data_IF_098056773106
#
_entry.id   IF_098056773106
#
_cell.length_a   1.000
_cell.length_b   1.000
_cell.length_c   1.000
_cell.angle_alpha   90.00
_cell.angle_beta   90.00
_cell.angle_gamma   90.00
#
_symmetry.space_group_name_H-M   'P 1'
#
loop_
_entity.id
_entity.type
_entity.pdbx_description
1 polymer ?
#
# COMPACT_ATOMS: atom_id res chain seq x y z
N UNK A 1 -15.52 -18.87 -30.42
CA UNK A 1 -14.21 -19.76 -30.67
C UNK A 1 -14.24 -18.96 -28.84
N UNK A 2 -13.50 -20.18 -27.84
CA UNK A 2 -13.21 -19.57 -26.38
C UNK A 2 -12.02 -19.58 -26.82
N UNK A 3 -10.99 -18.86 -26.26
CA UNK A 3 -9.93 -18.47 -26.51
C UNK A 3 -9.32 -19.20 -25.46
N UNK A 4 -8.85 -20.52 -25.76
CA UNK A 4 -8.06 -21.17 -24.19
C UNK A 4 -6.65 -20.82 -24.20
N UNK A 5 -6.20 -20.06 -25.40
CA UNK A 5 -4.75 -19.57 -25.07
C UNK A 5 -4.52 -18.17 -23.76
N UNK A 6 -6.03 -17.33 -24.00
CA UNK A 6 -6.74 -16.17 -22.86
C UNK A 6 -6.83 -17.24 -21.72
N UNK A 7 -7.95 -17.61 -21.82
CA UNK A 7 -8.10 -18.48 -20.57
C UNK A 7 -7.29 -19.24 -19.40
N UNK A 8 -6.16 -20.05 -20.32
CA UNK A 8 -4.99 -20.45 -19.48
C UNK A 8 -4.06 -19.50 -18.83
N UNK A 9 -3.87 -18.24 -19.51
CA UNK A 9 -3.17 -17.31 -19.19
C UNK A 9 -3.33 -16.57 -17.72
N UNK A 10 -4.67 -16.59 -17.63
CA UNK A 10 -5.35 -15.06 -16.47
C UNK A 10 -5.66 -16.35 -15.17
N UNK A 11 -5.49 -18.04 -15.85
CA UNK A 11 -5.67 -18.67 -14.64
C UNK A 11 -4.49 -19.16 -14.05
N UNK A 12 -3.71 -18.75 -14.78
CA UNK A 12 -1.85 -19.02 -14.48
C UNK A 12 -1.33 -17.74 -13.16
N UNK A 13 -1.49 -16.77 -13.94
CA UNK A 13 -1.47 -15.89 -13.30
C UNK A 13 -1.98 -15.35 -12.04
N UNK A 14 -3.34 -15.53 -11.88
CA UNK A 14 -4.41 -16.07 -10.82
C UNK A 14 -3.50 -17.02 -9.59
N UNK A 15 -3.22 -18.09 -10.18
CA UNK A 15 -2.95 -19.00 -9.22
C UNK A 15 -1.66 -18.74 -8.90
N UNK A 16 -0.49 -17.77 -9.61
CA UNK A 16 0.73 -17.22 -9.04
C UNK A 16 0.47 -16.20 -7.61
N UNK A 17 -0.56 -15.33 -7.75
CA UNK A 17 -1.25 -14.07 -7.02
C UNK A 17 -1.36 -15.03 -5.81
N UNK A 18 -2.33 -15.79 -5.68
CA UNK A 18 -2.95 -17.00 -4.84
C UNK A 18 -2.03 -17.51 -4.20
N UNK A 19 -0.90 -18.07 -4.78
CA UNK A 19 -0.01 -18.80 -4.05
C UNK A 19 1.03 -17.46 -3.11
N UNK A 20 1.12 -16.63 -3.87
CA UNK A 20 1.81 -15.32 -2.92
C UNK A 20 1.29 -15.28 -1.77
N UNK A 21 -0.10 -15.31 -2.14
CA UNK A 21 -1.08 -14.60 -1.05
C UNK A 21 -1.11 -15.43 0.17
N UNK A 22 -0.97 -17.01 -0.23
CA UNK A 22 -1.03 -18.15 0.64
C UNK A 22 -0.35 -18.54 1.40
N UNK A 23 1.12 -17.74 1.21
CA UNK A 23 2.51 -17.47 2.05
C UNK A 23 3.18 -19.54 1.43
N UNK A 24 2.54 -19.78 0.12
CA UNK A 24 3.25 -20.78 -0.46
C UNK A 24 4.26 -20.43 -1.40
N UNK A 25 5.72 -20.74 -1.46
CA UNK A 25 6.86 -19.99 -1.94
C UNK A 25 7.13 -21.45 -2.98
N UNK A 26 6.35 -22.35 -2.59
CA UNK A 26 7.24 -23.69 -3.19
C UNK A 26 5.96 -23.95 -4.53
N UNK A 27 4.69 -23.02 -4.32
CA UNK A 27 3.54 -22.99 -5.10
C UNK A 27 4.01 -21.57 -6.11
N UNK A 28 4.32 -20.79 -5.44
CA UNK A 28 4.91 -19.65 -6.31
C UNK A 28 5.80 -19.75 -7.12
N UNK A 29 7.03 -20.19 -6.60
CA UNK A 29 7.56 -20.44 -7.76
C UNK A 29 7.80 -21.47 -9.03
N UNK A 30 6.61 -22.48 -8.54
CA UNK A 30 6.11 -23.25 -9.81
C UNK A 30 5.58 -22.68 -10.72
N UNK A 31 4.48 -21.88 -10.44
CA UNK A 31 3.39 -20.67 -11.17
C UNK A 31 4.55 -19.94 -12.33
N UNK A 32 5.62 -19.45 -11.09
CA UNK A 32 6.33 -18.27 -12.18
C UNK A 32 6.73 -19.16 -13.05
N UNK A 33 7.61 -20.30 -13.15
CA UNK A 33 8.54 -21.12 -13.76
C UNK A 33 7.09 -21.48 -15.10
N UNK A 34 6.39 -21.68 -14.40
CA UNK A 34 5.19 -22.45 -15.94
C UNK A 34 4.94 -21.06 -16.90
N UNK A 35 4.57 -19.90 -16.47
CA UNK A 35 4.20 -18.58 -17.30
C UNK A 35 5.44 -18.13 -17.92
N UNK A 36 7.11 -18.59 -17.33
CA UNK A 36 8.20 -18.08 -17.93
C UNK A 36 8.39 -19.22 -19.14
N UNK A 37 8.30 -20.31 -19.04
CA UNK A 37 8.36 -21.25 -20.13
C UNK A 37 7.25 -21.57 -21.30
N UNK A 38 6.17 -20.51 -20.88
CA UNK A 38 4.79 -20.70 -21.86
C UNK A 38 5.22 -19.25 -22.38
N UNK A 39 6.45 -18.68 -22.47
CA UNK A 39 6.59 -17.46 -22.65
C UNK A 39 5.89 -16.28 -22.21
N UNK A 40 5.12 -15.94 -21.47
CA UNK A 40 4.44 -15.16 -21.08
C UNK A 40 5.08 -13.62 -20.64
N UNK A 41 4.78 -12.42 -21.15
CA UNK A 41 5.46 -11.18 -20.72
C UNK A 41 6.34 -10.87 -19.33
N UNK A 42 7.42 -11.27 -19.21
CA UNK A 42 8.23 -11.44 -17.64
C UNK A 42 7.89 -9.75 -16.61
N UNK A 43 7.44 -8.97 -18.07
CA UNK A 43 7.17 -7.44 -17.61
C UNK A 43 5.32 -7.32 -16.87
N UNK A 44 5.05 -8.40 -17.78
CA UNK A 44 3.64 -8.42 -16.85
C UNK A 44 3.23 -9.22 -15.58
N UNK A 45 4.46 -10.19 -15.62
CA UNK A 45 4.66 -10.91 -14.14
C UNK A 45 4.92 -10.07 -12.80
N UNK A 46 5.95 -9.13 -13.16
CA UNK A 46 6.76 -8.20 -12.60
C UNK A 46 5.43 -7.05 -12.09
N UNK A 47 4.89 -6.18 -12.76
CA UNK A 47 3.76 -5.61 -12.76
C UNK A 47 2.90 -5.86 -11.51
N UNK A 48 2.75 -7.77 -11.73
CA UNK A 48 1.26 -8.26 -10.84
C UNK A 48 2.12 -8.50 -9.60
N UNK A 49 3.65 -8.64 -9.41
CA UNK A 49 4.18 -8.71 -8.33
C UNK A 49 3.86 -7.78 -7.54
N UNK A 50 4.65 -6.32 -8.12
CA UNK A 50 4.92 -5.10 -7.75
C UNK A 50 3.57 -4.51 -6.70
N UNK A 51 2.10 -5.09 -7.60
CA UNK A 51 0.68 -4.73 -7.43
C UNK A 51 0.64 -5.72 -5.78
N UNK A 52 0.62 -6.61 -6.18
CA UNK A 52 0.58 -7.59 -5.08
C UNK A 52 1.01 -7.34 -3.71
N UNK A 53 2.85 -7.17 -3.85
CA UNK A 53 3.25 -6.46 -2.53
C UNK A 53 3.19 -5.59 -1.67
N UNK A 54 2.29 -4.66 -2.35
CA UNK A 54 1.68 -3.41 -1.81
C UNK A 54 0.37 -3.57 -0.91
N UNK A 55 -0.33 -4.91 -1.43
CA UNK A 55 -1.94 -5.06 -1.76
C UNK A 55 -1.76 -6.31 -0.50
N UNK A 56 -0.78 -7.52 -0.37
CA UNK A 56 -1.42 -8.61 -0.02
C UNK A 56 -0.04 -8.26 1.51
N UNK A 57 1.25 -7.91 1.86
CA UNK A 57 2.28 -7.55 2.42
C UNK A 57 1.86 -6.14 2.54
N UNK A 58 1.95 -5.31 2.12
CA UNK A 58 1.70 -3.75 2.51
C UNK A 58 2.99 -3.14 3.36
N UNK A 59 2.37 -2.88 4.54
CA UNK A 59 2.46 -2.38 5.51
C UNK A 59 3.66 -3.11 7.07
N UNK A 60 3.06 -4.76 6.34
CA UNK A 60 3.21 -5.51 7.42
C UNK A 60 4.69 -6.07 7.15
N UNK A 61 5.45 -5.81 5.85
CA UNK A 61 6.53 -5.57 5.50
C UNK A 61 6.93 -4.82 4.09
N UNK A 62 7.07 -3.18 4.40
CA UNK A 62 7.60 -2.61 3.21
C UNK A 62 8.30 -2.66 2.25
N UNK A 63 8.94 -3.83 3.01
CA UNK A 63 10.76 -4.05 1.95
C UNK A 63 9.82 -5.18 0.90
N UNK A 64 8.90 -5.74 0.90
CA UNK A 64 8.40 -6.16 0.10
C UNK A 64 7.90 -5.23 -1.01
N UNK A 65 7.15 -4.36 -1.32
CA UNK A 65 7.46 -3.40 -2.55
C UNK A 65 9.31 -3.25 -3.20
N UNK A 66 10.16 -2.82 -2.41
CA UNK A 66 10.98 -2.66 -3.00
C UNK A 66 11.66 -3.50 -3.50
N UNK A 67 11.62 -4.61 -2.90
CA UNK A 67 12.25 -6.36 -3.95
C UNK A 67 11.72 -6.41 -4.64
N UNK A 68 10.07 -6.37 -5.21
CA UNK A 68 9.33 -6.12 -5.83
C UNK A 68 9.79 -5.72 -7.18
N UNK A 69 10.14 -3.76 -6.76
CA UNK A 69 10.16 -2.79 -7.74
C UNK A 69 11.70 -3.58 -8.33
N UNK A 70 12.39 -4.10 -7.10
CA UNK A 70 13.88 -4.21 -7.65
C UNK A 70 13.65 -5.42 -9.07
N UNK A 71 12.84 -6.71 -8.27
CA UNK A 71 13.00 -7.72 -9.71
C UNK A 71 12.44 -6.93 -11.12
N UNK A 72 11.59 -6.46 -11.34
CA UNK A 72 10.79 -5.45 -12.05
C UNK A 72 11.70 -4.70 -12.88
N UNK A 73 12.63 -3.91 -12.07
CA UNK A 73 13.61 -3.79 -13.20
C UNK A 73 14.76 -4.42 -13.16
N UNK A 74 15.26 -5.50 -12.55
CA UNK A 74 15.66 -6.32 -13.49
C UNK A 74 15.17 -6.93 -14.82
N UNK A 75 13.87 -7.03 -14.88
CA UNK A 75 13.60 -7.90 -16.22
C UNK A 75 13.63 -6.91 -17.42
N UNK A 76 13.80 -5.22 -16.93
CA UNK A 76 14.23 -4.15 -18.01
C UNK A 76 15.94 -4.18 -18.23
N UNK A 77 16.42 -4.39 -16.86
CA UNK A 77 17.76 -4.04 -17.11
C UNK A 77 18.50 -5.54 -17.94
N UNK A 78 18.10 -6.56 -17.34
CA UNK A 78 19.16 -7.85 -17.43
C UNK A 78 18.42 -9.05 -18.49
N UNK A 79 16.84 -8.70 -18.57
CA UNK A 79 16.20 -9.62 -19.32
C UNK A 79 16.39 -11.03 -19.44
N UNK A 80 15.02 -11.61 -19.87
CA UNK A 80 15.84 -13.22 -19.57
C UNK A 80 16.26 -13.64 -20.78
N UNK A 81 17.09 -14.97 -20.16
CA UNK A 81 16.88 -16.07 -19.09
C UNK A 81 17.15 -15.05 -17.47
N UNK A 82 18.29 -14.61 -17.15
CA UNK A 82 19.00 -14.30 -16.12
C UNK A 82 17.71 -13.59 -15.36
N UNK A 83 16.69 -12.75 -15.79
CA UNK A 83 16.01 -11.72 -15.04
C UNK A 83 14.97 -13.44 -14.35
N UNK A 84 15.02 -14.14 -14.78
CA UNK A 84 14.04 -14.76 -13.74
C UNK A 84 14.70 -15.39 -12.38
N UNK A 85 16.09 -15.00 -11.73
CA UNK A 85 16.32 -15.15 -10.26
C UNK A 85 16.00 -14.14 -9.64
N UNK A 86 16.15 -12.86 -9.88
CA UNK A 86 16.07 -12.33 -9.23
C UNK A 86 14.56 -11.99 -9.30
N UNK A 87 13.24 -12.46 -10.25
CA UNK A 87 11.98 -12.83 -10.14
C UNK A 87 11.89 -13.91 -8.84
N UNK A 88 12.54 -14.82 -9.16
CA UNK A 88 12.38 -16.05 -8.58
C UNK A 88 12.21 -15.04 -6.73
N UNK A 89 13.56 -14.70 -6.44
CA UNK A 89 13.96 -14.46 -4.77
C UNK A 89 12.74 -13.71 -4.62
N UNK A 90 12.18 -12.20 -5.38
CA UNK A 90 11.30 -11.22 -4.94
C UNK A 90 10.10 -12.56 -4.96
N UNK A 91 9.68 -13.14 -5.49
CA UNK A 91 8.08 -13.84 -5.71
C UNK A 91 8.65 -15.34 -4.28
N UNK A 92 9.75 -15.37 -3.94
CA UNK A 92 9.81 -16.44 -2.49
C UNK A 92 9.68 -15.05 -0.98
N UNK A 93 10.52 -13.90 -1.33
CA UNK A 93 10.64 -13.21 -0.66
C UNK A 93 9.06 -12.46 -0.38
N UNK A 94 7.98 -12.75 -1.24
CA UNK A 94 6.78 -11.99 -0.73
C UNK A 94 6.08 -13.21 -0.24
N UNK A 95 6.05 -14.06 -1.02
CA UNK A 95 5.31 -15.40 -0.31
C UNK A 95 5.83 -15.65 1.27
N UNK A 96 7.20 -15.71 1.64
CA UNK A 96 7.28 -15.61 2.97
C UNK A 96 7.30 -14.51 3.48
N UNK A 97 6.95 -13.38 3.18
CA UNK A 97 6.85 -11.98 4.37
C UNK A 97 5.19 -12.06 4.72
N UNK A 98 5.58 -11.61 6.44
CA UNK A 98 4.13 -11.54 7.21
C UNK A 98 2.78 -10.33 5.95
N UNK A 99 1.37 -10.65 5.98
CA UNK A 99 0.24 -10.25 5.11
C UNK A 99 -0.54 -9.34 5.62
N UNK A 100 -0.70 -8.21 5.07
CA UNK A 100 -1.71 -7.41 5.76
C UNK A 100 -2.16 -6.69 4.00
N UNK A 101 -3.48 -6.58 4.12
CA UNK A 101 -4.65 -5.37 3.42
C UNK A 101 -5.04 -4.48 3.58
N UNK A 102 -4.24 -4.09 4.74
CA UNK A 102 -4.44 -2.89 5.66
C UNK A 102 -4.68 -1.72 4.80
N UNK A 103 -3.64 -1.66 3.65
CA UNK A 103 -3.66 -0.90 2.65
C UNK A 103 -4.53 -0.37 1.45
N UNK A 104 -5.11 -1.49 1.44
CA UNK A 104 -6.25 -1.65 0.30
C UNK A 104 -7.33 -1.01 1.07
N UNK A 105 -7.85 -1.73 2.67
CA UNK A 105 -9.15 -0.98 3.30
C UNK A 105 -9.00 0.35 3.32
N UNK A 106 -7.84 0.76 4.04
CA UNK A 106 -7.41 1.90 3.75
C UNK A 106 -7.88 3.41 2.68
N UNK A 107 -7.10 2.61 1.61
CA UNK A 107 -7.49 3.57 0.55
C UNK A 107 -8.99 3.18 -0.39
N UNK A 108 -9.71 2.07 -0.18
CA UNK A 108 -11.20 2.16 -0.68
C UNK A 108 -12.12 2.33 0.31
N UNK A 109 -11.39 2.83 1.63
CA UNK A 109 -12.56 3.45 2.59
C UNK A 109 -12.45 5.02 2.36
N UNK A 110 -11.07 5.25 2.41
CA UNK A 110 -11.00 6.84 2.02
C UNK A 110 -12.24 7.14 0.70
N UNK A 111 -11.94 6.23 -0.25
CA UNK A 111 -12.15 6.34 -1.56
C UNK A 111 -14.10 6.21 -1.90
N UNK A 112 -14.42 6.00 -0.93
CA UNK A 112 -16.27 5.69 -0.76
C UNK A 112 -16.46 7.24 0.19
N UNK A 113 -15.75 7.19 1.21
CA UNK A 113 -16.10 8.41 1.38
C UNK A 113 -15.81 10.05 0.34
N UNK A 114 -14.95 9.68 -0.35
CA UNK A 114 -14.71 11.04 -1.17
C UNK A 114 -16.24 11.13 -2.34
N UNK A 115 -16.48 9.70 -3.02
CA UNK A 115 -17.50 9.65 -3.30
C UNK A 115 -19.28 9.63 -2.85
N UNK A 116 -19.07 8.86 -1.63
CA UNK A 116 -20.35 9.40 -0.63
C UNK A 116 -20.98 10.70 -0.19
N UNK A 117 -19.50 11.49 0.34
CA UNK A 117 -20.03 12.94 0.74
C UNK A 117 -19.69 13.74 0.41
N UNK A 118 -20.18 14.78 0.33
CA UNK A 118 -20.20 16.11 -0.01
C UNK A 118 -18.52 16.66 0.37
N UNK A 119 -17.80 16.85 -0.41
CA UNK A 119 -16.12 17.51 -0.67
C UNK A 119 -16.00 18.63 -0.13
N UNK A 120 -16.32 18.51 1.32
CA UNK A 120 -15.81 20.04 1.91
C UNK A 120 -14.32 20.56 1.81
N UNK A 121 -14.38 21.94 2.12
CA UNK A 121 -13.18 22.33 1.54
C UNK A 121 -11.36 22.41 2.29
N UNK A 122 -10.31 22.11 2.05
CA UNK A 122 -9.07 22.08 3.09
C UNK A 122 -9.31 22.59 4.35
N UNK A 123 -9.17 22.21 5.51
CA UNK A 123 -9.17 23.69 6.80
C UNK A 123 -8.56 24.24 6.59
N UNK A 124 -8.50 25.41 7.08
CA UNK A 124 -7.73 26.54 6.76
C UNK A 124 -6.45 26.82 7.00
N UNK A 125 -5.78 26.06 8.47
CA UNK A 125 -4.54 26.18 8.84
C UNK A 125 -3.29 25.14 7.96
N UNK A 126 -4.23 24.25 7.06
CA UNK A 126 -3.85 23.60 6.09
C UNK A 126 -3.38 23.90 4.60
N UNK A 127 -4.17 25.03 4.24
CA UNK A 127 -4.06 25.67 2.96
C UNK A 127 -2.94 25.97 2.83
N UNK A 128 -2.41 26.52 1.82
CA UNK A 128 -1.07 27.29 1.45
C UNK A 128 -1.10 28.44 1.43
N UNK A 129 -0.50 29.30 2.27
CA UNK A 129 -0.19 30.85 2.13
C UNK A 129 1.22 30.95 1.66
N UNK A 130 1.96 30.34 1.11
CA UNK A 130 3.22 30.71 0.13
C UNK A 130 3.44 31.43 -0.89
N UNK A 131 1.85 31.09 -1.75
CA UNK A 131 1.53 31.07 -3.19
C UNK A 131 1.03 32.14 -3.35
N UNK A 132 0.77 33.23 -2.55
CA UNK A 132 -0.59 33.92 -2.64
C UNK A 132 -0.48 35.18 -1.36
N UNK A 133 0.27 36.44 -1.30
CA UNK A 133 -0.51 37.83 -0.75
C UNK A 133 -1.79 37.86 -0.30
N UNK A 134 -2.62 37.51 -1.34
CA UNK A 134 -4.08 37.29 -1.09
C UNK A 134 -4.34 36.61 -0.25
N UNK A 135 -3.83 35.29 -0.48
CA UNK A 135 -4.06 34.10 0.64
C UNK A 135 -3.83 34.17 2.02
N UNK A 136 -3.01 34.91 2.08
CA UNK A 136 -1.94 35.00 3.36
C UNK A 136 -2.61 36.39 4.64
N UNK A 137 -3.31 36.81 3.87
CA UNK A 137 -4.69 38.11 4.01
C UNK A 137 -6.00 37.18 4.53
N UNK A 138 -6.40 36.74 3.49
CA UNK A 138 -7.57 35.58 3.80
C UNK A 138 -7.34 34.29 5.06
N UNK A 139 -6.17 34.93 5.72
CA UNK A 139 -5.80 33.67 6.79
C UNK A 139 -5.43 31.97 6.27
N UNK A 140 -5.11 31.74 5.04
CA UNK A 140 -4.42 30.66 5.04
C UNK A 140 -3.32 30.28 5.71
N UNK A 141 -3.09 28.72 6.22
CA UNK A 141 -1.97 28.86 7.34
C UNK A 141 -1.82 28.90 9.08
N UNK A 142 -2.76 30.05 9.15
CA UNK A 142 -2.98 31.23 10.17
C UNK A 142 -3.48 29.24 11.38
N UNK A 143 -2.57 29.44 12.40
CA UNK A 143 -2.83 28.30 13.46
C UNK A 143 -1.88 27.25 13.01
N UNK A 144 -1.61 26.96 11.77
CA UNK A 144 -0.82 25.65 11.58
C UNK A 144 0.08 25.56 12.70
N UNK A 145 0.09 24.14 13.19
CA UNK A 145 1.35 23.94 14.45
C UNK A 145 2.17 22.95 13.23
N UNK A 146 3.18 23.58 13.25
CA UNK A 146 4.91 22.69 13.04
C UNK A 146 5.22 21.57 13.65
N UNK A 147 4.53 20.47 13.65
CA UNK A 147 5.40 19.47 14.30
C UNK A 147 6.21 19.25 15.24
N UNK A 148 7.25 19.77 13.97
CA UNK A 148 8.50 19.55 14.71
C UNK A 148 9.21 20.18 15.44
N UNK A 149 8.28 21.34 15.88
CA UNK A 149 8.44 22.11 17.41
C UNK A 149 7.98 21.49 18.16
N UNK A 150 7.03 20.42 18.49
CA UNK A 150 6.55 20.05 19.72
C UNK A 150 7.06 18.88 19.81
N UNK A 151 7.13 18.51 21.21
CA UNK A 151 7.76 17.19 22.09
C UNK A 151 7.50 15.38 20.79
N UNK A 152 8.40 15.20 20.76
CA UNK A 152 8.02 13.97 20.14
C UNK A 152 7.74 13.84 18.74
N UNK A 153 8.20 15.50 17.82
CA UNK A 153 7.89 15.88 16.87
C UNK A 153 6.23 15.47 16.37
N UNK A 154 5.27 15.42 17.54
CA UNK A 154 3.78 15.34 17.02
C UNK A 154 3.09 16.28 17.88
N UNK A 155 1.76 16.71 17.24
CA UNK A 155 0.65 17.21 17.56
C UNK A 155 -0.82 17.51 17.20
N UNK A 156 -1.55 17.67 18.33
CA UNK A 156 -2.97 17.24 18.30
C UNK A 156 -3.26 18.58 17.10
N UNK A 157 -3.52 18.13 15.98
CA UNK A 157 -4.09 19.09 15.06
C UNK A 157 -5.41 18.40 14.31
N UNK A 158 -6.93 19.12 13.94
CA UNK A 158 -7.37 18.44 12.69
C UNK A 158 -6.99 18.47 11.47
N UNK A 159 -6.42 17.27 11.03
CA UNK A 159 -6.28 17.14 9.58
C UNK A 159 -7.23 17.18 8.22
N UNK A 160 -8.16 16.18 8.76
CA UNK A 160 -9.37 15.85 7.92
C UNK A 160 -10.84 16.95 7.93
N UNK A 161 -11.42 17.53 6.65
CA UNK A 161 -12.18 18.41 6.87
C UNK A 161 -13.23 18.00 7.93
N UNK A 162 -14.19 18.83 8.18
CA UNK A 162 -15.18 18.71 9.48
C UNK A 162 -15.87 17.49 9.23
N UNK A 163 -16.59 17.97 8.19
CA UNK A 163 -17.67 16.45 7.39
C UNK A 163 -16.96 15.04 8.23
N UNK A 164 -15.57 14.65 8.05
CA UNK A 164 -14.74 13.65 8.56
C UNK A 164 -13.86 13.63 8.97
N UNK A 165 -13.98 14.60 9.75
CA UNK A 165 -12.85 14.74 10.88
C UNK A 165 -12.39 13.56 11.61
N UNK A 166 -13.78 12.54 11.89
CA UNK A 166 -13.72 11.54 13.46
C UNK A 166 -13.48 10.25 12.54
N UNK A 167 -13.28 9.88 11.04
CA UNK A 167 -13.10 9.24 10.28
C UNK A 167 -11.69 7.96 10.36
N UNK A 168 -11.75 7.16 10.57
CA UNK A 168 -9.92 6.43 10.22
C UNK A 168 -10.63 5.58 9.96
N UNK A 169 -9.46 5.77 8.36
CA UNK A 169 -8.84 4.74 7.68
C UNK A 169 -8.39 3.76 7.45
N UNK A 170 -7.22 4.16 7.99
CA UNK A 170 -6.02 2.87 8.00
C UNK A 170 -6.01 2.69 10.14
N UNK A 171 -6.14 0.85 9.50
CA UNK A 171 -6.21 0.15 10.74
C UNK A 171 -5.24 -0.57 10.64
N UNK A 172 -3.88 -0.22 11.02
CA UNK A 172 -2.78 -1.38 11.00
C UNK A 172 -3.26 -2.81 11.86
N UNK A 173 -3.10 -3.78 11.32
CA UNK A 173 -2.97 -5.07 11.71
C UNK A 173 -1.82 -5.62 12.85
N UNK A 174 -1.98 -6.79 13.77
CA UNK A 174 -0.86 -7.08 14.55
C UNK A 174 -0.18 -8.17 13.29
N UNK A 175 0.12 -7.81 12.32
CA UNK A 175 1.10 -8.53 11.24
C UNK A 175 2.41 -7.72 11.00
N UNK A 176 3.23 -8.53 10.92
CA UNK A 176 4.75 -7.98 11.13
C UNK A 176 5.08 -6.44 11.31
N UNK A 177 5.65 -5.84 10.82
CA UNK A 177 6.16 -4.34 11.03
C UNK A 177 4.80 -3.44 11.73
N UNK A 178 3.51 -3.64 11.13
CA UNK A 178 2.50 -3.05 11.61
C UNK A 178 1.85 -3.11 12.94
N UNK A 179 2.58 -4.09 13.87
CA UNK A 179 2.44 -3.99 15.62
C UNK A 179 3.40 -2.71 15.95
N UNK A 180 4.47 -2.44 15.24
CA UNK A 180 5.01 -0.95 15.52
C UNK A 180 4.30 0.22 15.05
N UNK A 181 3.46 0.08 13.88
CA UNK A 181 3.07 1.10 13.51
C UNK A 181 1.94 1.29 14.67
N UNK A 182 1.01 0.74 14.61
CA UNK A 182 0.17 0.14 15.62
C UNK A 182 -0.21 0.91 16.79
N UNK A 183 1.27 0.67 17.69
CA UNK A 183 1.77 0.91 19.13
C UNK A 183 2.23 2.39 18.81
N UNK A 184 2.42 3.24 18.15
CA UNK A 184 3.03 4.58 17.86
C UNK A 184 1.60 5.73 17.84
N UNK A 185 0.69 4.97 16.76
CA UNK A 185 -0.86 5.70 15.96
C UNK A 185 -1.08 5.80 17.71
N UNK A 186 -1.34 4.41 18.13
CA UNK A 186 -2.18 4.32 20.02
C UNK A 186 -1.64 5.01 20.74
N UNK A 187 0.31 5.50 20.86
CA UNK A 187 0.57 6.02 21.17
C UNK A 187 -0.28 7.93 21.11
N UNK A 188 0.66 8.25 19.44
CA UNK A 188 0.00 9.79 18.89
C UNK A 188 -1.57 10.20 19.47
N UNK A 189 -2.46 9.26 18.77
CA UNK A 189 -3.31 9.89 18.49
C UNK A 189 -4.64 9.29 20.14
N UNK A 190 -4.23 9.34 20.51
CA UNK A 190 -4.85 8.40 22.26
C UNK A 190 -6.16 9.24 22.50
N UNK A 191 -7.04 8.88 22.73
CA UNK A 191 -8.46 9.44 22.94
C UNK A 191 -8.60 10.37 22.16
N UNK A 192 -8.22 10.93 20.72
CA UNK A 192 -8.25 11.88 20.03
C UNK A 192 -8.84 10.60 18.19
N UNK A 193 -8.09 9.73 18.43
CA UNK A 193 -8.35 8.89 17.14
C UNK A 193 -9.03 7.72 17.77
N UNK A 194 -10.21 7.22 16.94
CA UNK A 194 -10.89 5.58 17.40
C UNK A 194 -10.96 4.91 16.51
N UNK A 195 -9.33 4.18 17.15
CA UNK A 195 -9.39 2.58 16.13
C UNK A 195 -9.81 1.62 16.30
N UNK A 196 -10.66 1.27 15.24
CA UNK A 196 -11.70 -0.23 15.21
C UNK A 196 -10.73 -1.32 14.89
N UNK A 197 -9.79 -1.74 15.76
CA UNK A 197 -8.90 -3.04 15.37
C UNK A 197 -9.90 -4.10 14.96
N UNK A 198 -9.66 -4.87 14.24
CA UNK A 198 -9.90 -6.18 13.83
C UNK A 198 -10.19 -6.99 15.21
N UNK A 199 -10.90 -7.73 16.18
CA UNK A 199 -10.74 -8.51 16.87
C UNK A 199 -10.16 -9.64 16.29
N UNK A 200 -8.86 -10.09 16.83
CA UNK A 200 -7.96 -11.66 16.34
C UNK A 200 -8.74 -12.80 16.33
#
# INVERSE_FOLDING_TARGET
>A
LYDREGDVHYDTISAFIKSLRGSDPDAAVYWLARMLAAGEDPRFIARRMVVHAAEDVGMADPMALVVATAAAQAVEFVGLPEARIPMTEAAIYIATAPKSNSVVEAIGSAMGDVEAVRAEPVPRHLRDSSHSLAAARLGHGKGYKYAHNYPGHFVDQQYLPDNVRDRVYYQPSESGFEKEIRRRLLAWWKGIKRYAFPKS
#
